data_IF_052673831681
#
_entry.id   IF_052673831681
#
_cell.length_a   1.000
_cell.length_b   1.000
_cell.length_c   1.000
_cell.angle_alpha   90.00
_cell.angle_beta   90.00
_cell.angle_gamma   90.00
#
_symmetry.space_group_name_H-M   'P 1'
#
loop_
_entity.id
_entity.type
_entity.pdbx_description
1 polymer ?
#
# COMPACT_ATOMS: atom_id res chain seq x y z
N UNK A 1 36.60 -28.02 -14.74
CA UNK A 1 35.05 -28.63 -13.57
C UNK A 1 34.31 -28.57 -14.15
N UNK A 2 33.13 -29.89 -14.49
CA UNK A 2 32.00 -30.38 -15.12
C UNK A 2 31.00 -29.73 -14.44
N UNK A 3 30.27 -28.78 -15.17
CA UNK A 3 28.99 -28.20 -14.21
C UNK A 3 28.04 -29.40 -14.73
N UNK A 4 27.17 -30.45 -14.01
CA UNK A 4 26.22 -31.22 -14.04
C UNK A 4 25.14 -30.69 -14.86
N UNK A 5 24.61 -31.02 -15.80
CA UNK A 5 23.71 -30.74 -16.50
C UNK A 5 22.39 -30.69 -15.78
N UNK A 6 22.32 -31.79 -14.56
CA UNK A 6 20.87 -31.92 -14.09
C UNK A 6 20.38 -30.39 -13.12
N UNK A 7 21.79 -29.97 -12.93
CA UNK A 7 21.85 -28.73 -12.04
C UNK A 7 21.25 -27.31 -12.67
N UNK A 8 21.18 -27.35 -13.67
CA UNK A 8 20.86 -26.42 -15.14
C UNK A 8 19.05 -26.74 -15.18
N UNK A 9 18.18 -27.83 -15.14
CA UNK A 9 17.10 -28.23 -15.15
C UNK A 9 16.57 -27.93 -14.15
N UNK A 10 17.35 -28.39 -12.70
CA UNK A 10 16.32 -27.90 -11.34
C UNK A 10 16.52 -26.47 -11.35
N UNK A 11 17.33 -25.81 -11.61
CA UNK A 11 17.46 -24.19 -11.59
C UNK A 11 16.41 -23.94 -12.24
N UNK A 12 16.45 -24.19 -13.52
CA UNK A 12 14.71 -24.03 -14.71
C UNK A 12 13.72 -23.90 -14.03
N UNK A 13 13.34 -24.96 -13.50
CA UNK A 13 12.08 -25.53 -12.90
C UNK A 13 11.63 -24.54 -11.56
N UNK A 14 12.85 -24.23 -10.63
CA UNK A 14 12.58 -23.23 -9.75
C UNK A 14 12.20 -22.08 -10.25
N UNK A 15 13.12 -21.59 -11.15
CA UNK A 15 12.61 -20.22 -11.57
C UNK A 15 11.07 -20.22 -11.91
N UNK A 16 10.52 -21.13 -12.82
CA UNK A 16 9.62 -21.42 -13.55
C UNK A 16 8.00 -21.29 -12.24
N UNK A 17 8.78 -21.54 -10.91
CA UNK A 17 7.78 -22.04 -9.72
C UNK A 17 7.93 -20.92 -9.02
N UNK A 18 8.58 -20.02 -9.24
CA UNK A 18 8.30 -18.78 -8.04
C UNK A 18 7.18 -17.75 -8.15
N UNK A 19 6.27 -17.75 -7.08
CA UNK A 19 5.20 -17.25 -7.01
C UNK A 19 5.25 -15.66 -6.77
N UNK A 20 4.94 -14.79 -7.59
CA UNK A 20 5.01 -13.41 -7.60
C UNK A 20 4.33 -13.14 -5.81
N UNK A 21 5.08 -12.71 -4.83
CA UNK A 21 4.19 -12.69 -3.98
C UNK A 21 3.93 -10.70 -4.05
N UNK A 22 2.50 -10.27 -3.22
CA UNK A 22 2.26 -8.85 -2.84
C UNK A 22 2.14 -8.47 -1.58
N UNK A 23 3.66 -7.78 -1.12
CA UNK A 23 3.71 -7.27 0.04
C UNK A 23 2.57 -6.32 0.04
N UNK A 24 1.89 -6.19 1.08
CA UNK A 24 0.63 -5.06 1.58
C UNK A 24 1.28 -3.53 1.48
N UNK A 25 2.80 -3.14 1.36
CA UNK A 25 3.04 -2.00 1.49
C UNK A 25 2.27 -1.16 2.43
N UNK A 26 3.02 0.00 2.27
CA UNK A 26 1.85 1.35 3.24
C UNK A 26 1.00 1.55 1.97
N UNK A 27 -0.28 1.80 2.38
CA UNK A 27 -0.93 2.36 1.56
C UNK A 27 -1.83 3.66 2.55
N UNK A 28 -1.57 5.17 1.49
CA UNK A 28 -2.48 5.76 2.13
C UNK A 28 -3.84 6.73 1.40
N UNK A 29 -4.73 6.99 2.64
CA UNK A 29 -5.87 7.57 1.73
C UNK A 29 -6.43 8.58 2.40
N UNK A 30 -5.50 9.62 2.64
CA UNK A 30 -5.39 11.34 3.36
C UNK A 30 -5.99 12.02 2.01
N UNK A 31 -6.91 11.79 1.26
CA UNK A 31 -7.85 12.77 0.62
C UNK A 31 -8.81 13.18 0.88
N UNK A 32 -9.14 14.39 1.21
CA UNK A 32 -10.04 14.98 1.69
C UNK A 32 -9.99 14.91 3.37
N UNK A 33 -10.45 16.14 4.34
CA UNK A 33 -10.27 15.94 5.61
C UNK A 33 -11.42 15.04 5.95
N UNK A 34 -12.48 15.20 5.45
CA UNK A 34 -14.00 14.73 5.85
C UNK A 34 -13.71 12.90 5.46
N UNK A 35 -12.63 12.76 5.21
CA UNK A 35 -12.93 10.93 4.32
C UNK A 35 -12.02 10.89 5.51
N UNK A 36 -10.58 11.39 6.09
CA UNK A 36 -9.80 11.42 7.01
C UNK A 36 -10.62 11.26 8.38
N UNK A 37 -11.69 12.45 8.94
CA UNK A 37 -12.29 11.77 10.04
C UNK A 37 -13.25 10.36 10.02
N UNK A 38 -13.43 10.38 8.35
CA UNK A 38 -14.58 9.28 8.71
C UNK A 38 -13.98 8.37 8.69
N UNK A 39 -12.76 7.88 8.81
CA UNK A 39 -11.74 6.74 8.21
C UNK A 39 -11.60 5.88 7.21
N UNK A 40 -12.17 7.03 6.17
CA UNK A 40 -12.45 6.44 4.89
C UNK A 40 -13.22 5.55 4.80
N UNK A 41 -14.54 5.16 5.95
CA UNK A 41 -16.00 4.56 5.68
C UNK A 41 -16.60 4.71 4.68
N UNK A 42 -16.77 3.91 3.92
CA UNK A 42 -17.87 3.64 2.53
C UNK A 42 -17.48 5.00 1.55
N UNK A 43 -16.16 5.61 1.23
CA UNK A 43 -15.39 6.31 0.42
C UNK A 43 -16.17 5.58 -0.91
N UNK A 44 -15.87 4.82 -1.17
CA UNK A 44 -16.16 4.26 -2.56
C UNK A 44 -18.02 4.47 -2.91
N UNK A 45 -18.98 4.89 -2.01
CA UNK A 45 -20.11 5.31 -1.79
C UNK A 45 -20.79 6.71 -1.55
N UNK A 46 -19.90 7.21 -0.93
CA UNK A 46 -19.96 8.94 -0.35
C UNK A 46 -19.61 9.75 -1.76
N UNK A 47 -20.73 10.50 -1.85
CA UNK A 47 -20.34 11.61 -2.98
C UNK A 47 -20.60 12.51 -2.41
N UNK A 48 -19.48 13.39 -1.22
CA UNK A 48 -19.65 14.28 -0.68
C UNK A 48 -19.11 15.65 -0.48
N UNK A 49 -17.99 15.83 -1.85
CA UNK A 49 -17.30 16.75 -1.87
C UNK A 49 -16.50 16.60 -3.22
N UNK A 50 -15.42 17.15 -3.52
CA UNK A 50 -15.02 17.01 -4.58
C UNK A 50 -13.56 15.94 -4.53
N UNK A 51 -13.12 15.43 -3.33
CA UNK A 51 -12.16 14.51 -3.10
C UNK A 51 -12.86 13.36 -3.52
N UNK A 52 -14.34 12.98 -3.27
CA UNK A 52 -14.61 11.57 -4.05
C UNK A 52 -14.27 11.40 -5.44
N UNK A 53 -13.81 12.61 -6.21
CA UNK A 53 -13.18 11.68 -7.61
C UNK A 53 -12.27 10.75 -7.28
N UNK A 54 -11.58 10.96 -6.14
CA UNK A 54 -10.03 9.83 -5.69
C UNK A 54 -10.40 8.43 -5.36
N UNK A 55 -12.09 8.35 -4.84
CA UNK A 55 -12.32 7.33 -4.38
C UNK A 55 -13.29 6.51 -4.98
N UNK A 56 -14.19 7.84 -5.70
CA UNK A 56 -15.30 6.86 -6.44
C UNK A 56 -16.00 8.15 -7.97
N UNK A 57 -14.93 8.18 -8.83
CA UNK A 57 -15.04 9.37 -9.80
C UNK A 57 -16.99 9.12 -10.35
N UNK A 58 -17.16 7.70 -10.17
CA UNK A 58 -18.73 8.20 -10.93
C UNK A 58 -19.79 8.67 -9.35
N UNK A 59 -19.08 8.94 -8.42
CA UNK A 59 -19.70 9.80 -7.55
C UNK A 59 -19.88 11.26 -7.45
N UNK A 60 -19.20 11.83 -8.86
CA UNK A 60 -19.07 12.76 -9.11
C UNK A 60 -20.22 13.63 -9.72
N UNK A 61 -21.11 12.67 -10.27
CA UNK A 61 -22.22 12.79 -11.24
C UNK A 61 -23.30 12.95 -10.33
N UNK A 62 -23.61 13.31 -8.75
CA UNK A 62 -24.31 13.74 -7.57
C UNK A 62 -23.77 14.79 -7.22
N UNK A 63 -22.77 15.41 -7.33
CA UNK A 63 -22.24 16.81 -6.93
C UNK A 63 -22.67 17.90 -7.53
N UNK A 64 -23.48 18.83 -7.26
CA UNK A 64 -24.26 19.86 -8.05
C UNK A 64 -22.96 20.93 -8.26
N UNK A 65 -22.91 21.53 -9.50
CA UNK A 65 -21.92 22.66 -9.90
C UNK A 65 -20.86 22.02 -10.34
N UNK A 66 -19.93 23.51 -10.08
CA UNK A 66 -18.43 23.52 -10.20
C UNK A 66 -18.26 23.64 -8.47
N UNK A 67 -17.27 22.84 -7.83
CA UNK A 67 -16.70 23.10 -6.39
C UNK A 67 -14.68 22.41 -6.77
N UNK A 68 -14.67 23.76 -6.01
CA UNK A 68 -13.07 23.71 -5.53
C UNK A 68 -12.72 22.92 -3.90
N UNK A 69 -11.75 22.22 -3.82
CA UNK A 69 -11.43 21.48 -2.27
C UNK A 69 -9.90 22.02 -2.42
N UNK A 70 -9.16 22.84 -1.17
CA UNK A 70 -7.92 22.48 -0.82
C UNK A 70 -8.01 21.76 0.58
N UNK A 71 -6.38 21.42 1.04
CA UNK A 71 -6.75 20.67 2.20
C UNK A 71 -5.37 20.54 2.51
N UNK A 72 -4.77 20.46 3.78
CA UNK A 72 -3.37 20.42 3.67
C UNK A 72 -3.37 19.08 5.11
N UNK A 73 -2.51 18.02 5.33
CA UNK A 73 -3.37 16.61 6.72
C UNK A 73 -1.56 16.30 6.71
N UNK A 74 -1.16 15.91 7.90
CA UNK A 74 -0.25 15.97 8.24
C UNK A 74 -0.49 14.08 8.92
N UNK A 75 0.61 13.48 8.79
CA UNK A 75 0.77 12.40 9.34
C UNK A 75 1.59 11.69 10.00
N UNK A 76 2.28 11.45 11.15
CA UNK A 76 2.88 10.53 11.78
C UNK A 76 2.84 9.59 12.57
N UNK A 77 3.70 8.55 12.47
CA UNK A 77 4.06 7.49 12.56
C UNK A 77 4.88 6.92 13.88
N UNK A 78 4.77 6.30 14.55
CA UNK A 78 5.48 5.89 15.74
C UNK A 78 5.88 3.90 15.92
N UNK A 79 7.11 3.60 14.81
CA UNK A 79 7.35 1.76 14.96
C UNK A 79 8.44 2.06 15.57
N UNK A 80 8.39 0.91 16.55
CA UNK A 80 9.12 -0.02 16.66
C UNK A 80 9.71 -1.14 16.49
N UNK A 81 10.94 -1.60 16.48
CA UNK A 81 11.14 -3.39 16.58
C UNK A 81 12.20 -3.83 17.67
N UNK A 82 11.64 -4.65 18.35
CA UNK A 82 12.27 -5.09 19.68
C UNK A 82 12.63 -7.30 18.38
N UNK A 83 13.90 -6.98 18.83
CA UNK A 83 14.80 -8.43 18.64
C UNK A 83 14.92 -9.43 19.52
N UNK A 84 15.13 -10.78 18.89
CA UNK A 84 14.94 -11.99 19.98
C UNK A 84 15.79 -12.54 19.81
N UNK A 85 16.40 -13.80 20.18
CA UNK A 85 17.04 -15.34 19.63
C UNK A 85 17.08 -15.82 18.38
N UNK A 86 15.83 -15.55 17.65
CA UNK A 86 15.21 -15.98 16.25
C UNK A 86 15.88 -14.63 15.23
N UNK A 87 15.91 -14.18 16.16
CA UNK A 87 16.10 -12.57 14.61
C UNK A 87 17.69 -12.92 13.78
N UNK A 88 17.14 -13.38 12.36
CA UNK A 88 18.94 -13.59 11.97
C UNK A 88 19.22 -12.29 11.07
N UNK A 89 18.37 -11.42 11.13
CA UNK A 89 18.71 -10.20 9.84
C UNK A 89 18.88 -9.14 11.08
N UNK A 90 20.02 -8.07 10.95
CA UNK A 90 20.60 -7.37 11.91
C UNK A 90 19.40 -6.35 11.56
N UNK A 91 18.89 -5.98 10.55
CA UNK A 91 17.79 -4.50 10.37
C UNK A 91 18.35 -3.56 10.01
N UNK A 92 18.37 -2.96 8.99
CA UNK A 92 18.78 -1.40 9.00
C UNK A 92 17.92 -0.64 9.31
N UNK A 93 17.21 -0.18 10.27
CA UNK A 93 15.85 0.67 10.55
C UNK A 93 14.72 0.06 11.01
N UNK A 94 14.19 0.43 12.17
CA UNK A 94 12.93 0.43 12.56
C UNK A 94 11.79 0.50 11.68
N UNK A 95 11.51 0.04 10.61
CA UNK A 95 10.64 -0.08 10.13
C UNK A 95 10.48 0.00 8.16
N UNK A 96 12.34 -0.13 7.89
CA UNK A 96 12.56 0.08 6.19
C UNK A 96 12.01 -1.60 6.31
N UNK A 97 11.22 -2.29 5.33
CA UNK A 97 10.96 -3.40 4.63
C UNK A 97 11.77 -3.43 3.46
#
# INVERSE_FOLDING_TARGET
MPTSSAALSTFTLLALCSQQVWAGGIMLYEIGTDNAGLANAGAAARAQGPSTIASNPAGMSYLPGTQITAGLQVLYGDLSFDRDSGTNVPGSGSGNA
#
